data_IF_266287505383
#
_entry.id   IF_266287505383
#
_cell.length_a   1.000
_cell.length_b   1.000
_cell.length_c   1.000
_cell.angle_alpha   90.00
_cell.angle_beta   90.00
_cell.angle_gamma   90.00
#
_symmetry.space_group_name_H-M   'P 1'
#
loop_
_entity.id
_entity.type
_entity.pdbx_description
1 polymer ?
#
# COMPACT_ATOMS: atom_id res chain seq x y z
N UNK A 1 16.87 1.65 16.91
CA UNK A 1 15.74 2.34 16.24
C UNK A 1 14.84 1.27 16.02
N UNK A 2 13.51 0.45 16.20
CA UNK A 2 12.30 -0.43 15.71
C UNK A 2 12.64 -0.29 13.82
N UNK A 3 12.81 -1.36 13.61
CA UNK A 3 12.66 -1.78 11.98
C UNK A 3 11.47 -1.58 11.61
N UNK A 4 11.07 -0.38 10.18
CA UNK A 4 9.92 -0.42 9.77
C UNK A 4 8.86 -1.46 9.25
N UNK A 5 8.16 -1.57 10.12
CA UNK A 5 6.93 -1.80 9.72
C UNK A 5 6.37 -2.09 8.21
N UNK A 6 6.56 -3.01 7.10
CA UNK A 6 6.13 -2.54 5.45
C UNK A 6 7.16 -2.01 5.16
N UNK A 7 8.83 -2.92 5.34
CA UNK A 7 9.49 -2.24 4.31
C UNK A 7 9.59 -2.25 2.79
N UNK A 8 9.81 -1.56 1.41
CA UNK A 8 9.53 -2.22 0.18
C UNK A 8 10.65 -3.19 0.16
N UNK A 9 9.83 -4.09 -0.95
CA UNK A 9 11.00 -5.03 -1.49
C UNK A 9 11.39 -4.77 -2.86
N UNK A 10 12.34 -4.57 -2.66
CA UNK A 10 13.06 -3.60 -4.21
C UNK A 10 14.09 -4.27 -5.06
N UNK A 11 14.43 -4.75 -6.22
CA UNK A 11 14.99 -5.12 -7.22
C UNK A 11 15.78 -4.11 -7.75
N UNK A 12 16.65 -3.46 -7.97
CA UNK A 12 17.74 -2.90 -8.59
C UNK A 12 18.19 -3.24 -9.47
N UNK A 13 17.80 -3.04 -10.55
CA UNK A 13 18.26 -3.57 -11.85
C UNK A 13 18.78 -2.86 -12.20
N UNK A 14 19.85 -3.15 -13.53
CA UNK A 14 20.45 -2.86 -15.24
C UNK A 14 21.46 -3.75 -15.27
N UNK A 15 22.52 -3.21 -16.10
CA UNK A 15 23.54 -3.65 -16.86
C UNK A 15 24.48 -3.41 -15.86
N UNK A 16 25.30 -4.89 -16.17
CA UNK A 16 26.95 -4.49 -15.30
C UNK A 16 27.59 -3.61 -15.41
N UNK A 17 28.20 -2.74 -14.05
CA UNK A 17 28.84 -1.27 -14.71
C UNK A 17 27.80 -0.11 -14.44
N UNK A 18 26.17 -0.20 -14.26
CA UNK A 18 25.14 0.70 -14.27
C UNK A 18 25.12 1.12 -12.70
N UNK A 19 25.93 0.65 -11.82
CA UNK A 19 26.07 1.21 -10.45
C UNK A 19 25.01 0.80 -9.52
N UNK A 20 23.85 -0.91 -9.64
CA UNK A 20 23.11 -1.50 -9.15
C UNK A 20 23.59 -1.63 -7.58
N UNK A 21 24.96 -1.59 -7.42
CA UNK A 21 25.67 -1.94 -5.71
C UNK A 21 25.88 -0.88 -5.16
N UNK A 22 25.99 0.05 -5.88
CA UNK A 22 26.26 1.24 -5.24
C UNK A 22 25.10 2.02 -4.86
N UNK A 23 23.94 1.87 -5.82
CA UNK A 23 22.88 2.86 -5.59
C UNK A 23 21.87 2.09 -4.55
N UNK A 24 22.02 0.53 -5.04
CA UNK A 24 21.34 -0.34 -3.89
C UNK A 24 21.89 -0.18 -2.06
N UNK A 25 22.48 -0.08 -2.26
CA UNK A 25 24.02 -0.26 -0.96
C UNK A 25 23.10 1.33 -0.21
N UNK A 26 23.34 2.19 -0.66
CA UNK A 26 22.82 3.78 -0.22
C UNK A 26 21.35 4.07 -0.29
N UNK A 27 20.82 3.17 -1.17
CA UNK A 27 19.17 3.14 -0.54
C UNK A 27 18.91 2.32 0.44
N UNK A 28 19.37 0.97 0.74
CA UNK A 28 19.10 0.37 2.09
C UNK A 28 19.88 1.03 3.03
N UNK A 29 20.92 1.93 2.92
CA UNK A 29 21.15 2.45 4.58
C UNK A 29 20.40 3.70 4.49
N UNK A 30 19.83 4.74 3.61
CA UNK A 30 18.89 5.28 3.69
C UNK A 30 17.49 5.08 4.21
N UNK A 31 17.11 4.17 3.90
CA UNK A 31 15.69 3.02 3.97
C UNK A 31 15.71 2.30 5.48
N UNK A 32 17.38 2.32 5.75
CA UNK A 32 17.56 1.37 6.94
C UNK A 32 16.73 -0.44 6.91
N UNK A 33 17.19 -0.63 5.75
CA UNK A 33 16.51 -2.44 4.95
C UNK A 33 17.68 -2.86 4.69
N UNK A 34 17.87 -4.31 5.01
CA UNK A 34 18.48 -5.47 4.51
C UNK A 34 18.79 -5.02 2.96
N UNK A 35 20.22 -4.96 2.44
CA UNK A 35 20.79 -5.45 1.09
C UNK A 35 21.45 -6.78 1.16
N UNK A 36 21.40 -7.17 -0.31
CA UNK A 36 22.41 -8.41 -0.76
C UNK A 36 22.67 -7.81 -2.05
N UNK A 37 23.50 -8.65 -2.35
CA UNK A 37 24.32 -8.71 -3.85
C UNK A 37 23.52 -9.93 -4.66
N UNK A 38 22.50 -9.76 -5.45
CA UNK A 38 22.02 -10.97 -6.21
C UNK A 38 22.62 -12.06 -6.86
N UNK A 39 24.13 -11.31 -7.18
CA UNK A 39 25.07 -12.09 -7.67
C UNK A 39 25.60 -13.66 -7.50
N UNK A 40 25.64 -13.25 -5.68
CA UNK A 40 25.40 -14.49 -4.84
C UNK A 40 24.72 -15.56 -4.43
N UNK A 41 23.75 -15.32 -5.16
CA UNK A 41 22.78 -16.22 -5.11
C UNK A 41 23.40 -16.94 -6.43
N UNK A 42 24.20 -16.88 -7.48
CA UNK A 42 24.36 -17.69 -8.27
C UNK A 42 24.39 -19.40 -8.07
N UNK A 43 24.05 -20.38 -8.60
CA UNK A 43 24.70 -21.81 -8.38
C UNK A 43 26.48 -21.67 -8.59
N UNK A 44 26.95 -22.68 -8.52
CA UNK A 44 28.30 -23.25 -8.58
C UNK A 44 28.66 -23.02 -10.40
N UNK A 45 27.61 -23.68 -11.23
CA UNK A 45 27.65 -24.07 -12.47
C UNK A 45 27.42 -22.75 -13.09
N UNK A 46 26.57 -22.20 -12.63
CA UNK A 46 26.46 -20.81 -13.16
C UNK A 46 27.76 -20.00 -13.12
N UNK A 47 28.51 -19.81 -12.41
CA UNK A 47 29.73 -19.13 -11.53
C UNK A 47 30.64 -19.74 -12.77
N UNK A 48 31.07 -20.96 -12.92
CA UNK A 48 31.65 -21.80 -13.88
C UNK A 48 31.62 -21.11 -15.15
N UNK A 49 30.02 -21.15 -15.66
CA UNK A 49 30.07 -20.89 -16.94
C UNK A 49 30.86 -19.47 -17.61
N UNK A 50 30.00 -18.52 -16.54
CA UNK A 50 30.24 -16.94 -16.53
C UNK A 50 31.70 -16.66 -16.37
N UNK A 51 32.82 -17.03 -15.94
CA UNK A 51 33.81 -16.95 -15.74
C UNK A 51 34.57 -18.00 -16.64
N UNK A 52 34.07 -18.88 -17.62
CA UNK A 52 34.65 -19.54 -18.98
C UNK A 52 34.16 -18.32 -19.68
N UNK A 53 33.43 -17.81 -19.58
CA UNK A 53 32.90 -16.53 -20.92
C UNK A 53 32.13 -16.70 -21.35
N UNK A 54 30.82 -18.35 -21.21
CA UNK A 54 29.65 -18.41 -21.85
C UNK A 54 28.29 -18.18 -21.26
N UNK A 55 28.10 -17.11 -22.14
CA UNK A 55 26.31 -16.40 -21.49
C UNK A 55 25.93 -17.89 -20.74
N UNK A 56 24.79 -16.95 -19.43
CA UNK A 56 23.91 -18.35 -19.08
C UNK A 56 22.09 -18.17 -20.13
N UNK A 57 22.20 -19.14 -20.16
CA UNK A 57 20.33 -19.58 -20.51
C UNK A 57 19.33 -19.27 -19.68
N UNK A 58 18.00 -19.20 -20.35
CA UNK A 58 16.92 -19.02 -19.04
C UNK A 58 16.69 -19.99 -18.33
N UNK A 59 17.10 -21.27 -18.44
CA UNK A 59 16.89 -22.48 -17.60
C UNK A 59 18.23 -22.35 -16.72
N UNK A 60 19.11 -21.33 -16.86
CA UNK A 60 20.35 -21.45 -16.08
C UNK A 60 20.12 -20.74 -14.84
N UNK A 61 19.18 -19.15 -15.92
CA UNK A 61 18.95 -18.16 -13.91
C UNK A 61 17.69 -18.74 -13.74
N UNK A 62 17.39 -19.49 -13.92
CA UNK A 62 15.70 -20.03 -13.20
C UNK A 62 16.40 -20.08 -11.86
N UNK A 63 17.20 -21.08 -11.30
CA UNK A 63 17.45 -21.15 -9.82
C UNK A 63 17.89 -20.24 -9.09
N UNK A 64 18.65 -18.87 -9.80
CA UNK A 64 19.10 -18.11 -9.57
C UNK A 64 18.14 -16.75 -8.85
N UNK A 65 17.29 -16.75 -10.13
CA UNK A 65 15.89 -16.02 -9.90
C UNK A 65 14.91 -16.67 -8.51
N UNK A 66 15.12 -17.56 -8.51
CA UNK A 66 14.26 -18.35 -7.50
C UNK A 66 14.97 -18.38 -6.05
N UNK A 67 16.47 -17.87 -5.68
CA UNK A 67 16.78 -18.04 -5.09
C UNK A 67 16.68 -15.98 -4.27
N UNK A 68 16.55 -15.74 -5.42
CA UNK A 68 16.73 -14.32 -5.20
C UNK A 68 14.90 -13.54 -4.77
N UNK A 69 13.86 -14.56 -5.32
CA UNK A 69 12.81 -14.71 -4.75
C UNK A 69 12.32 -14.76 -3.57
N UNK A 70 13.01 -16.06 -2.78
CA UNK A 70 12.99 -16.82 -1.60
C UNK A 70 13.64 -15.65 -0.76
N UNK A 71 14.79 -14.73 -1.17
CA UNK A 71 15.22 -13.78 -0.20
C UNK A 71 14.10 -12.78 -0.08
N UNK A 72 13.51 -12.17 -0.93
CA UNK A 72 12.76 -11.45 -1.01
C UNK A 72 11.39 -11.32 -0.11
N UNK A 73 10.82 -12.88 -0.35
CA UNK A 73 9.22 -13.48 0.41
C UNK A 73 10.02 -13.60 1.53
N UNK A 74 10.91 -14.24 1.93
CA UNK A 74 11.17 -14.29 3.59
C UNK A 74 11.68 -12.57 4.29
N UNK A 75 11.04 -12.06 3.42
CA UNK A 75 11.44 -10.24 3.69
C UNK A 75 9.96 -9.45 3.70
N UNK A 76 9.20 -10.10 3.54
CA UNK A 76 7.76 -9.92 3.32
C UNK A 76 6.92 -9.14 4.55
N UNK A 77 6.93 -7.91 4.88
CA UNK A 77 6.66 -7.29 6.01
C UNK A 77 7.68 -6.56 6.84
N UNK A 78 9.30 -7.12 6.22
CA UNK A 78 10.16 -6.06 6.73
C UNK A 78 11.06 -5.67 5.37
N UNK A 79 10.87 -5.40 4.75
CA UNK A 79 11.68 -4.89 3.50
C UNK A 79 12.93 -5.50 3.52
N UNK A 80 13.61 -5.28 1.95
CA UNK A 80 14.63 -5.75 1.63
C UNK A 80 14.78 -5.10 0.15
N UNK A 81 16.28 -4.92 -0.27
CA UNK A 81 17.06 -4.20 -1.30
C UNK A 81 17.93 -5.92 -2.12
N UNK A 82 17.96 -5.67 -3.04
CA UNK A 82 18.43 -7.02 -4.07
C UNK A 82 18.97 -6.67 -5.31
N UNK A 83 20.32 -6.18 -5.38
CA UNK A 83 20.79 -6.19 -6.83
C UNK A 83 20.00 -7.40 -7.71
N UNK A 84 19.74 -6.83 -8.97
CA UNK A 84 19.94 -8.43 -9.71
C UNK A 84 19.76 -8.00 -11.14
N UNK A 85 20.40 -8.66 -12.26
CA UNK A 85 20.54 -8.37 -13.46
C UNK A 85 19.57 -9.25 -14.26
N UNK A 86 17.99 -8.68 -13.62
CA UNK A 86 16.89 -9.27 -14.25
C UNK A 86 16.44 -8.45 -15.63
N UNK A 87 17.10 -8.35 -16.71
CA UNK A 87 17.57 -7.23 -17.65
C UNK A 87 16.14 -7.58 -18.71
N UNK A 88 15.30 -9.13 -18.66
CA UNK A 88 14.30 -9.11 -19.65
C UNK A 88 12.74 -9.25 -18.53
N UNK A 89 11.96 -8.84 -19.18
CA UNK A 89 10.65 -8.87 -18.85
C UNK A 89 9.99 -10.32 -17.76
N UNK A 90 10.32 -11.55 -18.88
CA UNK A 90 10.22 -12.21 -18.41
C UNK A 90 10.72 -12.70 -16.99
N UNK A 91 11.87 -12.32 -16.90
CA UNK A 91 12.78 -12.90 -15.46
C UNK A 91 11.81 -11.83 -14.62
N UNK A 92 11.69 -10.64 -14.97
CA UNK A 92 11.30 -10.03 -13.81
C UNK A 92 9.71 -10.22 -13.40
N UNK A 93 9.14 -10.79 -14.62
CA UNK A 93 7.86 -11.27 -14.16
C UNK A 93 7.65 -12.53 -12.69
N UNK A 94 8.73 -13.02 -13.42
CA UNK A 94 8.97 -14.50 -12.65
C UNK A 94 8.59 -13.97 -11.38
N UNK A 95 9.53 -13.06 -10.82
CA UNK A 95 10.44 -12.38 -9.72
C UNK A 95 8.71 -11.54 -8.76
N UNK A 96 8.47 -10.87 -9.80
CA UNK A 96 7.19 -10.21 -9.56
C UNK A 96 5.43 -11.41 -8.99
N UNK A 97 5.70 -12.60 -9.87
CA UNK A 97 4.76 -14.03 -9.86
C UNK A 97 4.93 -14.30 -8.18
N UNK A 98 6.51 -14.48 -7.75
CA UNK A 98 6.50 -14.92 -6.85
C UNK A 98 7.10 -14.26 -5.16
N UNK A 99 6.62 -12.89 -5.72
CA UNK A 99 6.91 -11.79 -4.55
C UNK A 99 5.78 -10.81 -4.86
N UNK A 100 4.90 -11.03 -4.35
CA UNK A 100 3.98 -9.60 -4.44
C UNK A 100 4.51 -8.12 -4.02
N UNK A 101 3.80 -7.25 -4.76
CA UNK A 101 4.41 -5.68 -4.57
C UNK A 101 6.13 -5.66 -4.89
N UNK A 102 6.55 -6.60 -5.60
CA UNK A 102 8.07 -6.17 -5.93
C UNK A 102 8.38 -5.16 -6.26
N UNK A 103 9.04 -3.83 -6.15
CA UNK A 103 9.50 -2.95 -6.58
C UNK A 103 10.81 -2.78 -7.93
N UNK A 104 11.09 -3.00 -9.13
CA UNK A 104 12.05 -2.91 -9.82
C UNK A 104 12.51 -1.36 -10.06
N UNK A 105 13.74 -1.19 -9.61
CA UNK A 105 14.30 0.21 -10.38
C UNK A 105 15.41 -0.20 -11.12
N UNK A 106 15.00 0.11 -12.62
CA UNK A 106 16.31 0.16 -13.36
C UNK A 106 16.78 1.19 -14.02
N UNK A 107 18.34 1.47 -13.76
CA UNK A 107 19.21 1.91 -13.56
C UNK A 107 19.72 2.08 -15.21
N UNK A 108 19.02 3.03 -15.77
CA UNK A 108 19.39 3.54 -17.43
C UNK A 108 20.76 4.10 -17.72
N UNK A 109 21.44 3.45 -18.04
CA UNK A 109 22.80 3.49 -18.38
C UNK A 109 23.37 3.39 -19.38
N UNK A 110 24.26 4.68 -20.47
CA UNK A 110 24.46 4.37 -21.43
C UNK A 110 25.22 2.96 -21.78
N UNK A 111 25.92 2.84 -22.64
CA UNK A 111 27.44 1.78 -23.25
C UNK A 111 28.59 2.25 -22.81
N UNK A 112 28.22 4.15 -23.01
CA UNK A 112 29.41 4.93 -23.09
C UNK A 112 30.52 4.49 -21.62
N UNK A 113 29.13 5.20 -20.59
CA UNK A 113 28.63 5.57 -19.26
C UNK A 113 29.59 3.99 -18.43
N UNK A 114 29.10 2.92 -18.92
CA UNK A 114 29.22 1.79 -18.53
C UNK A 114 30.25 1.72 -18.84
N UNK A 115 31.01 1.90 -20.20
CA UNK A 115 32.46 1.55 -20.60
C UNK A 115 33.63 2.17 -19.80
N UNK A 116 33.29 3.68 -19.41
CA UNK A 116 34.01 4.81 -18.23
C UNK A 116 33.99 3.72 -16.90
N UNK A 117 32.85 3.53 -16.44
CA UNK A 117 33.00 3.00 -15.09
C UNK A 117 33.73 1.47 -15.13
N UNK A 118 33.87 1.02 -16.30
CA UNK A 118 34.71 -0.31 -15.64
C UNK A 118 36.12 -0.29 -16.03
N UNK A 119 36.37 0.40 -17.14
CA UNK A 119 37.65 1.16 -17.31
C UNK A 119 38.08 1.93 -15.89
N UNK A 120 37.78 2.17 -15.20
CA UNK A 120 38.23 2.59 -13.95
C UNK A 120 38.56 1.65 -12.96
N UNK A 121 37.68 0.13 -13.21
CA UNK A 121 37.92 -0.40 -11.95
C UNK A 121 38.89 -1.68 -12.03
N UNK A 122 39.47 -1.66 -11.00
CA UNK A 122 40.92 -2.25 -10.85
C UNK A 122 40.98 -3.65 -10.45
N UNK A 123 39.85 -3.90 -9.85
CA UNK A 123 39.75 -5.68 -9.55
C UNK A 123 38.33 -6.23 -10.21
N UNK A 124 38.01 -7.17 -10.78
CA UNK A 124 37.63 -8.41 -11.55
C UNK A 124 36.74 -7.25 -12.46
N UNK A 125 37.69 -7.71 -13.83
CA UNK A 125 37.08 -6.84 -15.04
C UNK A 125 36.21 -7.66 -15.78
N UNK A 126 35.07 -7.81 -15.88
CA UNK A 126 33.93 -8.16 -16.82
C UNK A 126 33.92 -8.18 -18.33
N UNK A 127 34.33 -9.16 -19.08
CA UNK A 127 34.75 -9.51 -20.10
C UNK A 127 33.74 -8.26 -20.88
N UNK A 128 33.94 -7.70 -21.67
CA UNK A 128 33.68 -6.53 -22.77
C UNK A 128 32.18 -7.52 -23.83
N UNK A 129 32.38 -8.37 -24.00
CA UNK A 129 31.23 -9.14 -24.60
C UNK A 129 30.48 -9.38 -24.37
N UNK A 130 30.24 -9.61 -22.58
CA UNK A 130 29.35 -10.03 -21.70
C UNK A 130 29.01 -9.05 -21.18
N UNK A 131 29.17 -7.50 -21.67
CA UNK A 131 28.29 -6.62 -21.15
C UNK A 131 27.82 -6.12 -22.43
N UNK A 132 28.41 -6.13 -23.71
CA UNK A 132 27.61 -6.23 -24.75
C UNK A 132 26.49 -6.85 -25.03
N UNK A 133 26.70 -8.08 -24.45
CA UNK A 133 25.62 -9.34 -24.46
C UNK A 133 24.19 -9.00 -23.38
N UNK A 134 24.75 -8.31 -22.63
CA UNK A 134 23.46 -7.22 -21.74
C UNK A 134 22.76 -6.06 -22.35
N UNK A 135 23.42 -5.40 -22.92
CA UNK A 135 22.43 -4.53 -23.63
C UNK A 135 21.61 -5.10 -24.70
N UNK A 136 22.00 -6.33 -25.50
CA UNK A 136 21.28 -6.78 -26.10
C UNK A 136 20.22 -7.37 -25.51
N UNK A 137 20.09 -8.15 -24.54
CA UNK A 137 19.23 -9.04 -23.60
C UNK A 137 18.52 -7.75 -22.74
N UNK A 138 18.75 -6.69 -22.75
CA UNK A 138 17.96 -5.52 -22.00
C UNK A 138 16.33 -4.86 -22.95
N UNK A 139 15.93 -5.18 -21.98
CA UNK A 139 14.26 -4.91 -22.16
C UNK A 139 13.63 -3.74 -21.39
N UNK A 140 13.65 -2.72 -21.80
CA UNK A 140 13.41 -1.34 -20.62
C UNK A 140 11.84 -1.81 -20.07
N UNK A 141 11.54 -1.39 -19.00
CA UNK A 141 10.61 -1.40 -17.86
C UNK A 141 9.82 -0.59 -18.58
N UNK A 142 8.81 -1.50 -18.76
CA UNK A 142 7.24 -1.58 -19.17
C UNK A 142 6.59 -0.69 -18.03
N UNK A 143 5.34 0.01 -18.32
CA UNK A 143 4.47 1.06 -17.65
C UNK A 143 3.51 0.71 -16.86
N UNK A 144 3.24 -1.05 -17.34
CA UNK A 144 2.57 -2.07 -16.92
C UNK A 144 3.02 -2.98 -15.26
N UNK A 145 4.51 -2.49 -15.48
CA UNK A 145 5.60 -3.31 -14.78
C UNK A 145 5.94 -2.22 -13.15
N UNK A 146 5.86 -2.80 -12.24
CA UNK A 146 6.00 -2.25 -10.53
C UNK A 146 6.91 -1.61 -10.30
N UNK A 147 7.55 -0.32 -10.86
CA UNK A 147 8.99 0.18 -10.92
C UNK A 147 9.07 1.37 -11.75
N UNK A 148 10.39 2.08 -11.48
CA UNK A 148 11.17 3.21 -12.10
C UNK A 148 12.43 3.26 -12.47
N UNK A 149 11.82 3.71 -14.13
CA UNK A 149 13.54 3.95 -14.61
C UNK A 149 13.99 5.08 -14.08
N UNK A 150 15.24 4.88 -13.30
CA UNK A 150 16.12 6.14 -13.46
C UNK A 150 17.78 6.40 -14.21
N UNK A 151 17.84 7.50 -14.47
CA UNK A 151 19.27 7.93 -14.64
C UNK A 151 20.19 7.19 -14.05
N UNK A 152 21.17 6.53 -14.62
CA UNK A 152 22.81 5.72 -14.08
C UNK A 152 23.93 7.00 -13.94
N UNK A 153 23.18 8.03 -14.74
CA UNK A 153 24.02 9.39 -14.98
C UNK A 153 24.19 10.56 -13.93
N UNK A 154 24.98 11.16 -13.09
CA UNK A 154 24.76 11.82 -12.56
C UNK A 154 25.71 11.05 -10.45
N UNK A 155 25.25 12.05 -9.74
CA UNK A 155 25.92 11.20 -8.19
C UNK A 155 24.80 10.50 -7.85
N UNK A 156 26.30 9.23 -6.94
CA UNK A 156 24.81 8.11 -6.33
C UNK A 156 23.46 8.57 -5.15
N UNK A 157 23.61 10.00 -4.83
CA UNK A 157 23.32 10.78 -3.90
C UNK A 157 22.00 10.97 -4.37
N UNK A 158 22.04 11.66 -5.77
CA UNK A 158 21.07 12.28 -6.20
C UNK A 158 20.23 11.12 -6.94
N UNK A 159 20.34 10.18 -7.57
CA UNK A 159 20.25 8.49 -7.90
C UNK A 159 19.17 7.69 -6.65
N UNK A 160 19.69 8.19 -5.75
CA UNK A 160 18.76 7.23 -4.13
C UNK A 160 17.74 8.32 -4.08
N UNK A 161 17.71 9.68 -3.88
CA UNK A 161 17.26 10.58 -3.65
C UNK A 161 15.54 10.40 -4.74
N UNK A 162 15.78 10.45 -6.02
CA UNK A 162 14.78 9.65 -6.97
C UNK A 162 14.41 8.43 -6.61
N UNK A 163 15.17 7.46 -6.36
CA UNK A 163 14.74 6.09 -6.15
C UNK A 163 13.66 5.98 -5.16
N UNK A 164 13.98 6.13 -3.71
CA UNK A 164 13.23 7.40 -2.91
C UNK A 164 11.85 7.52 -3.22
N UNK A 165 11.25 8.16 -3.88
CA UNK A 165 10.41 9.01 -5.09
C UNK A 165 9.47 7.83 -5.53
N UNK A 166 10.72 7.56 -6.65
CA UNK A 166 10.15 6.23 -7.29
C UNK A 166 9.14 5.05 -6.19
N UNK A 167 9.81 4.66 -4.77
CA UNK A 167 9.20 3.88 -3.82
C UNK A 167 8.26 4.47 -2.92
N UNK A 168 7.51 5.74 -3.42
CA UNK A 168 6.73 6.78 -2.79
C UNK A 168 5.50 6.39 -3.50
N UNK A 169 5.89 6.77 -4.94
CA UNK A 169 4.68 7.24 -5.76
C UNK A 169 3.74 6.18 -5.92
N UNK A 170 2.72 6.34 -6.28
CA UNK A 170 1.32 5.43 -6.29
C UNK A 170 1.69 4.26 -7.85
N UNK A 171 1.21 3.34 -7.35
CA UNK A 171 0.68 2.40 -8.40
C UNK A 171 0.03 1.50 -8.91
N UNK A 172 -0.69 1.25 -10.17
CA UNK A 172 -1.72 0.27 -10.59
C UNK A 172 -1.23 -1.02 -10.99
N UNK A 173 -2.15 -2.00 -10.40
CA UNK A 173 -1.71 -3.04 -9.66
C UNK A 173 -2.84 -3.92 -10.91
N UNK A 174 -3.01 -4.95 -11.68
CA UNK A 174 -3.46 -5.62 -12.45
C UNK A 174 -4.11 -7.33 -11.41
N UNK A 175 -4.83 -6.86 -10.31
CA UNK A 175 -5.36 -8.12 -9.85
C UNK A 175 -5.67 -9.49 -10.21
N UNK A 176 -6.57 -8.97 -11.55
CA UNK A 176 -7.03 -9.86 -12.67
C UNK A 176 -7.62 -9.41 -13.70
N UNK A 177 -7.84 -9.87 -14.54
CA UNK A 177 -8.55 -9.37 -15.78
C UNK A 177 -9.64 -8.11 -15.38
N UNK A 178 -9.28 -7.23 -15.75
CA UNK A 178 -10.17 -6.03 -15.58
C UNK A 178 -10.45 -5.26 -14.06
N UNK A 179 -9.63 -5.72 -13.37
CA UNK A 179 -9.63 -5.44 -11.83
C UNK A 179 -8.31 -4.88 -11.30
N UNK A 180 -8.41 -4.10 -10.60
CA UNK A 180 -6.89 -3.00 -10.78
C UNK A 180 -7.17 -2.69 -9.22
N UNK A 181 -6.34 -2.88 -8.54
CA UNK A 181 -6.05 -1.69 -7.12
C UNK A 181 -4.64 -0.69 -7.67
N UNK A 182 -5.48 0.58 -7.01
CA UNK A 182 -4.53 1.72 -7.01
C UNK A 182 -3.57 1.70 -5.50
N UNK A 183 -2.78 1.65 -5.69
CA UNK A 183 -1.77 1.51 -4.65
C UNK A 183 -1.16 2.54 -4.25
N UNK A 184 -1.34 3.80 -2.73
CA UNK A 184 -0.25 4.54 -2.58
C UNK A 184 0.38 4.09 -1.94
N UNK A 185 1.73 3.85 -2.20
CA UNK A 185 2.81 3.61 -0.89
C UNK A 185 2.38 4.03 0.57
N UNK A 186 2.96 3.12 1.34
CA UNK A 186 2.28 3.88 2.62
C UNK A 186 3.49 5.48 3.35
N UNK A 187 3.12 6.18 3.17
CA UNK A 187 3.97 7.55 3.93
C UNK A 187 3.11 7.68 5.12
N UNK A 188 2.35 7.33 5.40
CA UNK A 188 1.85 7.76 6.90
C UNK A 188 -0.02 8.36 6.46
N UNK A 189 -0.46 9.24 7.47
CA UNK A 189 -1.89 9.66 7.39
C UNK A 189 -1.98 10.24 5.72
N UNK A 190 -3.81 9.76 5.87
CA UNK A 190 -4.15 10.41 4.58
C UNK A 190 -4.00 9.46 2.98
N UNK A 191 -3.53 8.64 3.35
CA UNK A 191 -2.60 7.76 1.93
C UNK A 191 -3.76 6.39 1.83
N UNK A 192 -4.81 6.83 1.21
CA UNK A 192 -5.76 5.58 1.03
C UNK A 192 -5.43 4.47 -0.49
N UNK A 193 -5.58 3.34 -0.11
CA UNK A 193 -6.08 2.86 -1.46
C UNK A 193 -7.07 3.18 -2.04
N UNK A 194 -7.14 2.87 -3.50
CA UNK A 194 -8.68 3.18 -4.45
C UNK A 194 -8.46 1.82 -5.50
N UNK A 195 -9.27 1.73 -5.95
CA UNK A 195 -9.47 0.23 -6.76
C UNK A 195 -10.04 0.38 -8.43
N UNK A 196 -10.32 -0.02 -9.42
CA UNK A 196 -11.75 0.27 -10.26
C UNK A 196 -11.35 -1.45 -11.26
N UNK A 197 -12.85 -1.54 -11.80
CA UNK A 197 -13.25 -2.37 -12.23
C UNK A 197 -13.84 -1.66 -14.02
N UNK A 198 -13.48 -2.42 -14.64
CA UNK A 198 -13.62 -2.36 -16.18
C UNK A 198 -13.44 -3.18 -17.31
N UNK A 199 -14.97 -3.67 -17.79
CA UNK A 199 -14.82 -4.25 -19.01
C UNK A 199 -13.87 -3.72 -20.65
N UNK A 200 -13.45 -2.17 -20.21
CA UNK A 200 -12.84 -1.49 -21.45
C UNK A 200 -14.39 -0.54 -22.03
N UNK A 201 -15.42 -1.16 -21.84
CA UNK A 201 -16.32 0.05 -21.88
C UNK A 201 -17.60 1.01 -20.93
N UNK A 202 -17.23 0.59 -19.82
CA UNK A 202 -17.55 0.94 -18.37
C UNK A 202 -16.45 0.47 -17.30
N UNK A 203 -16.00 1.56 -16.30
CA UNK A 203 -15.43 1.17 -15.28
C UNK A 203 -16.43 1.94 -14.06
N UNK A 204 -16.04 1.01 -12.99
CA UNK A 204 -16.29 1.61 -11.80
C UNK A 204 -15.05 2.05 -11.00
N UNK A 205 -15.57 2.82 -9.96
CA UNK A 205 -13.75 3.23 -9.50
C UNK A 205 -14.21 3.63 -7.68
N UNK A 206 -13.47 2.62 -6.99
CA UNK A 206 -13.43 2.57 -5.18
C UNK A 206 -12.66 3.74 -4.83
N UNK A 207 -13.10 3.93 -4.14
CA UNK A 207 -12.73 5.25 -3.33
C UNK A 207 -11.60 6.02 -4.64
N UNK A 208 -11.26 7.70 -3.80
CA UNK A 208 -10.57 8.90 -4.47
C UNK A 208 -9.75 9.84 -4.68
N UNK A 209 -8.84 9.04 -3.54
CA UNK A 209 -7.65 10.25 -2.65
C UNK A 209 -8.48 11.09 -1.64
N UNK A 210 -7.31 11.80 -1.21
CA UNK A 210 -7.51 12.94 -0.44
C UNK A 210 -7.15 14.42 -0.91
N UNK A 211 -6.25 14.26 -1.84
CA UNK A 211 -5.97 15.85 -2.65
C UNK A 211 -6.46 15.47 -4.03
N UNK A 212 -6.79 16.85 -4.70
CA UNK A 212 -7.03 17.42 -5.60
C UNK A 212 -6.22 16.18 -6.50
N UNK A 213 -4.51 16.91 -6.41
CA UNK A 213 -3.20 16.33 -6.60
C UNK A 213 -3.87 14.78 -7.34
N UNK A 214 -3.50 14.03 -6.01
CA UNK A 214 -3.75 12.40 -6.02
C UNK A 214 -5.07 11.96 -6.53
N UNK A 215 -6.10 12.53 -6.72
CA UNK A 215 -7.47 12.43 -7.40
C UNK A 215 -7.23 12.46 -9.18
N UNK A 216 -6.22 13.79 -9.57
CA UNK A 216 -6.31 13.49 -10.71
C UNK A 216 -5.28 12.57 -11.24
N UNK A 217 -3.85 11.93 -10.45
CA UNK A 217 -2.91 10.78 -10.67
C UNK A 217 -4.04 10.00 -11.02
N UNK A 218 -4.67 9.42 -9.94
CA UNK A 218 -5.54 7.95 -9.67
C UNK A 218 -6.32 8.24 -11.29
N UNK A 219 -7.14 9.37 -11.48
CA UNK A 219 -7.69 9.72 -12.98
C UNK A 219 -6.81 9.33 -13.87
N UNK A 220 -5.58 9.88 -13.90
CA UNK A 220 -4.44 9.59 -15.17
C UNK A 220 -4.54 7.50 -15.13
N UNK A 221 -4.04 7.64 -14.41
CA UNK A 221 -3.72 6.10 -13.37
C UNK A 221 -5.01 5.26 -14.45
N UNK A 222 -5.94 5.42 -14.59
CA UNK A 222 -7.43 4.57 -14.41
C UNK A 222 -7.01 4.62 -16.10
N UNK A 223 -6.86 6.15 -17.07
CA UNK A 223 -6.70 5.89 -18.39
C UNK A 223 -5.52 5.49 -18.75
N UNK A 224 -4.74 5.64 -18.18
CA UNK A 224 -3.47 4.67 -18.42
C UNK A 224 -3.31 2.99 -18.63
N UNK A 225 -4.39 2.51 -17.81
CA UNK A 225 -4.65 1.16 -17.81
C UNK A 225 -5.20 0.90 -19.41
N UNK A 226 -5.83 1.90 -19.98
CA UNK A 226 -6.68 1.56 -20.85
C UNK A 226 -8.41 1.65 -20.25
N UNK A 227 -8.53 1.82 -19.35
CA UNK A 227 -9.86 1.89 -19.13
C UNK A 227 -10.47 2.95 -18.88
N UNK A 228 -11.83 3.42 -19.93
CA UNK A 228 -12.70 4.33 -19.80
C UNK A 228 -12.47 5.11 -17.95
N UNK A 229 -12.70 6.27 -18.35
CA UNK A 229 -13.41 7.58 -17.10
C UNK A 229 -14.57 6.88 -16.61
N UNK A 230 -14.50 6.26 -15.41
CA UNK A 230 -15.56 5.77 -14.59
C UNK A 230 -16.88 6.68 -14.59
N UNK A 231 -18.11 5.58 -14.39
CA UNK A 231 -19.60 6.26 -14.85
C UNK A 231 -19.95 5.72 -13.42
N UNK A 232 -19.27 5.53 -12.51
CA UNK A 232 -19.39 4.66 -10.86
C UNK A 232 -18.10 5.00 -10.08
N UNK A 233 -18.62 5.95 -9.12
CA UNK A 233 -17.57 5.96 -7.91
C UNK A 233 -18.30 5.02 -6.53
N UNK A 234 -17.38 4.51 -6.04
CA UNK A 234 -18.23 4.20 -4.60
C UNK A 234 -17.33 4.51 -3.64
N UNK A 235 -17.82 4.85 -2.56
CA UNK A 235 -17.36 5.51 -1.37
C UNK A 235 -17.33 4.46 -0.96
N UNK A 236 -16.29 4.21 0.32
CA UNK A 236 -16.34 2.88 0.98
C UNK A 236 -16.53 3.15 2.54
N UNK A 237 -16.12 4.71 2.81
CA UNK A 237 -16.57 5.11 4.17
C UNK A 237 -16.50 6.76 3.94
N UNK A 238 -16.81 7.65 5.21
CA UNK A 238 -16.98 9.00 4.54
C UNK A 238 -15.55 9.77 4.82
N UNK A 239 -14.65 9.04 5.15
CA UNK A 239 -13.01 9.52 5.39
C UNK A 239 -12.50 10.51 4.27
N UNK A 240 -11.74 11.62 4.86
CA UNK A 240 -11.58 12.85 3.54
C UNK A 240 -10.65 12.14 2.69
N UNK A 241 -9.27 10.89 3.09
CA UNK A 241 -8.71 10.34 2.24
C UNK A 241 -9.08 9.46 1.27
N UNK A 242 -10.26 9.36 1.18
CA UNK A 242 -11.28 7.79 1.10
C UNK A 242 -12.17 8.92 -0.44
N UNK A 243 -12.49 9.97 -0.12
CA UNK A 243 -13.67 11.01 -0.71
C UNK A 243 -13.34 12.40 -1.58
N UNK A 244 -12.47 12.84 -0.75
CA UNK A 244 -12.18 14.33 -1.14
C UNK A 244 -11.92 14.33 -2.29
N UNK A 245 -11.56 13.45 -3.36
CA UNK A 245 -11.13 13.39 -4.87
C UNK A 245 -12.65 13.11 -5.23
N UNK A 246 -13.88 12.86 -4.82
CA UNK A 246 -15.13 12.66 -5.54
C UNK A 246 -15.13 13.64 -6.51
N UNK A 247 -14.90 15.24 -6.36
CA UNK A 247 -15.52 15.85 -7.56
C UNK A 247 -14.76 16.22 -8.70
N UNK A 248 -13.44 15.34 -8.77
CA UNK A 248 -12.75 14.83 -9.83
C UNK A 248 -13.47 13.86 -11.07
N UNK A 249 -14.35 13.22 -10.24
CA UNK A 249 -14.69 12.34 -11.21
C UNK A 249 -16.45 13.06 -11.08
N UNK A 250 -16.99 13.04 -10.48
CA UNK A 250 -18.41 13.38 -10.18
C UNK A 250 -19.08 14.77 -11.62
N UNK A 251 -18.46 15.20 -12.58
CA UNK A 251 -18.88 15.42 -13.70
C UNK A 251 -19.33 14.24 -14.69
N UNK A 252 -19.08 13.18 -14.84
CA UNK A 252 -18.92 11.91 -15.51
C UNK A 252 -19.72 10.64 -14.81
N UNK A 253 -19.59 11.01 -13.28
CA UNK A 253 -19.95 9.74 -12.53
C UNK A 253 -20.38 9.90 -11.52
N UNK A 254 -22.01 8.53 -11.46
CA UNK A 254 -22.71 8.74 -9.97
C UNK A 254 -21.60 8.48 -8.85
N UNK A 255 -22.03 8.94 -7.94
CA UNK A 255 -21.02 8.59 -6.83
C UNK A 255 -22.36 7.67 -6.09
N UNK A 256 -21.99 6.48 -4.99
CA UNK A 256 -22.74 5.69 -4.73
C UNK A 256 -21.76 5.21 -3.21
N UNK A 257 -22.68 4.79 -2.21
CA UNK A 257 -22.50 4.83 -1.13
C UNK A 257 -23.19 4.59 0.14
N UNK A 258 -22.87 4.59 1.58
CA UNK A 258 -23.84 3.79 2.25
C UNK A 258 -24.65 5.19 2.73
N UNK A 259 -25.78 5.15 3.56
CA UNK A 259 -26.82 5.67 3.51
C UNK A 259 -25.78 7.30 4.77
N UNK A 260 -25.05 6.43 5.80
CA UNK A 260 -24.29 6.95 6.85
C UNK A 260 -23.38 7.32 6.48
N UNK A 261 -22.88 6.95 5.50
CA UNK A 261 -21.57 7.51 4.78
C UNK A 261 -21.84 8.82 4.03
N UNK A 262 -22.73 9.26 3.72
CA UNK A 262 -23.15 10.73 2.94
C UNK A 262 -23.89 11.28 4.30
N UNK A 263 -24.18 10.53 5.06
CA UNK A 263 -24.35 11.96 6.15
C UNK A 263 -23.52 12.38 7.08
N UNK A 264 -22.75 11.33 7.49
CA UNK A 264 -21.21 12.00 8.12
C UNK A 264 -20.45 12.66 6.79
N UNK A 265 -20.24 12.18 6.10
CA UNK A 265 -19.57 13.19 5.04
C UNK A 265 -20.34 14.72 4.75
N UNK A 266 -21.55 14.75 5.15
CA UNK A 266 -21.99 16.23 4.82
C UNK A 266 -22.10 16.65 6.43
N UNK A 267 -22.11 15.97 7.26
CA UNK A 267 -21.77 16.13 8.46
C UNK A 267 -20.27 17.28 9.20
N UNK A 268 -19.25 16.28 8.21
CA UNK A 268 -18.30 16.62 8.78
C UNK A 268 -17.40 17.60 7.82
N UNK A 269 -18.10 17.77 6.98
CA UNK A 269 -17.38 18.66 5.69
C UNK A 269 -15.69 18.18 5.79
N UNK A 270 -14.40 19.48 5.69
CA UNK A 270 -13.80 19.28 5.31
C UNK A 270 -12.63 19.32 6.58
N UNK A 271 -12.99 17.67 7.54
CA UNK A 271 -12.25 17.91 8.14
C UNK A 271 -10.92 17.37 8.71
N UNK A 272 -10.27 16.59 7.53
CA UNK A 272 -9.29 16.60 7.49
C UNK A 272 -8.21 17.93 7.48
N UNK A 273 -8.60 19.31 6.99
CA UNK A 273 -8.15 20.33 6.84
C UNK A 273 -7.83 20.76 8.42
N UNK A 274 -8.81 20.91 9.41
CA UNK A 274 -8.54 21.13 11.04
C UNK A 274 -7.72 20.44 11.49
N UNK A 275 -7.39 18.83 10.64
CA UNK A 275 -6.21 17.73 11.59
C UNK A 275 -5.14 18.43 10.82
N UNK A 276 -4.74 19.13 10.00
CA UNK A 276 -3.68 18.53 8.89
C UNK A 276 -3.22 20.23 7.82
N UNK A 277 -4.13 21.55 9.07
CA UNK A 277 -4.18 22.40 7.91
C UNK A 277 -2.84 22.93 7.06
N UNK A 278 -1.47 22.02 7.03
CA UNK A 278 -0.59 22.72 6.30
C UNK A 278 -0.44 21.93 5.18
N UNK A 279 -1.23 20.60 4.93
CA UNK A 279 -1.78 20.16 3.31
C UNK A 279 -1.78 20.57 2.37
N UNK A 280 -1.55 20.36 1.05
CA UNK A 280 -2.03 20.81 0.05
C UNK A 280 -3.04 20.39 -0.78
N UNK A 281 -4.42 20.53 -0.30
CA UNK A 281 -5.26 19.13 -0.17
C UNK A 281 -5.84 20.04 -1.95
N UNK A 282 -5.70 21.54 -2.32
CA UNK A 282 -6.62 21.80 -3.56
C UNK A 282 -8.03 22.24 -3.42
N UNK A 283 -8.41 22.12 -4.61
CA UNK A 283 -9.89 22.64 -4.90
C UNK A 283 -10.67 21.54 -4.47
N UNK A 284 -10.55 20.95 -3.46
CA UNK A 284 -11.74 19.87 -2.82
C UNK A 284 -12.99 20.53 -2.55
N UNK A 285 -14.15 20.35 -3.05
CA UNK A 285 -15.62 19.97 -3.08
C UNK A 285 -16.08 18.88 -2.78
N UNK A 286 -16.43 19.01 -0.97
CA UNK A 286 -17.39 17.98 -0.73
C UNK A 286 -18.42 16.77 -1.59
N UNK A 287 -18.11 16.18 -2.60
CA UNK A 287 -19.66 15.48 -3.22
C UNK A 287 -20.16 14.21 -2.58
N UNK A 288 -21.23 14.48 -1.98
CA UNK A 288 -21.56 13.53 -1.19
C UNK A 288 -22.06 11.89 -2.17
N UNK A 289 -22.26 10.61 -1.95
CA UNK A 289 -22.81 9.62 -2.44
C UNK A 289 -24.69 10.46 -3.08
N UNK A 290 -24.73 10.31 -3.91
CA UNK A 290 -26.07 10.66 -4.79
C UNK A 290 -27.12 9.61 -5.46
N UNK A 291 -26.50 8.31 -4.71
CA UNK A 291 -27.10 7.73 -4.85
C UNK A 291 -26.60 6.47 -3.08
N UNK A 292 -27.25 6.32 -2.99
CA UNK A 292 -27.26 5.30 -1.12
C UNK A 292 -28.28 3.78 -1.40
N UNK A 293 -27.69 3.43 -0.43
CA UNK A 293 -28.24 2.16 0.63
C UNK A 293 -28.18 1.77 1.54
N UNK A 294 -28.96 1.00 2.00
CA UNK A 294 -28.72 0.40 3.74
C UNK A 294 -27.86 -0.48 3.98
N UNK A 295 -28.05 -1.90 3.47
CA UNK A 295 -27.64 -3.32 3.14
C UNK A 295 -26.87 -3.67 2.45
N UNK A 296 -27.19 -3.62 1.19
CA UNK A 296 -26.90 -4.37 0.29
C UNK A 296 -26.91 -3.38 -0.93
N UNK A 297 -26.11 -3.58 -2.22
CA UNK A 297 -26.37 -3.15 -3.39
C UNK A 297 -25.46 -4.08 -4.12
N UNK A 298 -26.26 -4.23 -5.27
CA UNK A 298 -25.25 -5.05 -6.49
C UNK A 298 -25.68 -3.93 -8.03
N UNK A 299 -24.05 -3.73 -7.90
CA UNK A 299 -23.44 -3.25 -9.23
C UNK A 299 -22.86 -3.68 -10.59
N UNK A 300 -22.95 -3.93 -11.67
CA UNK A 300 -22.35 -4.53 -12.60
C UNK A 300 -21.52 -4.03 -13.98
N UNK A 301 -20.38 -4.43 -14.23
CA UNK A 301 -19.33 -3.61 -15.26
C UNK A 301 -18.98 -4.64 -15.91
N UNK A 302 -20.42 -4.78 -16.92
CA UNK A 302 -20.26 -5.87 -18.06
C UNK A 302 -20.45 -7.31 -17.66
N UNK A 303 -19.97 -8.08 -17.32
CA UNK A 303 -19.91 -9.30 -17.10
C UNK A 303 -19.99 -9.48 -15.13
N UNK A 304 -18.89 -8.47 -14.66
CA UNK A 304 -18.64 -8.90 -13.92
C UNK A 304 -19.51 -7.90 -12.89
N UNK A 305 -19.95 -8.65 -11.64
CA UNK A 305 -20.65 -8.18 -10.63
C UNK A 305 -19.64 -7.85 -9.73
N UNK A 306 -20.32 -6.91 -9.09
CA UNK A 306 -19.68 -6.00 -7.71
C UNK A 306 -20.87 -5.60 -6.59
N UNK A 307 -21.07 -6.30 -5.49
CA UNK A 307 -21.42 -6.12 -4.24
C UNK A 307 -20.87 -5.58 -3.08
N UNK A 308 -21.61 -4.58 -2.81
CA UNK A 308 -21.64 -3.48 -1.50
C UNK A 308 -22.59 -4.17 -0.70
N UNK A 309 -21.62 -4.35 0.28
CA UNK A 309 -22.14 -4.92 1.60
C UNK A 309 -22.21 -4.28 3.05
N UNK A 310 -22.89 -3.49 3.69
CA UNK A 310 -22.88 -2.95 4.84
C UNK A 310 -22.67 -3.86 6.32
N UNK A 311 -21.43 -4.08 6.83
CA UNK A 311 -21.15 -4.79 7.32
C UNK A 311 -21.94 -4.36 8.94
N UNK A 312 -23.03 -3.54 9.31
CA UNK A 312 -22.54 -2.73 10.19
C UNK A 312 -21.48 -1.55 10.74
N UNK A 313 -21.63 -0.95 11.91
CA UNK A 313 -21.13 -0.14 12.61
C UNK A 313 -19.30 -0.62 12.58
N UNK A 314 -18.62 -0.39 12.36
CA UNK A 314 -17.18 -1.26 12.47
C UNK A 314 -15.72 -0.21 12.34
N UNK A 315 -15.05 0.44 11.26
CA UNK A 315 -14.54 1.12 11.06
C UNK A 315 -15.10 2.82 11.17
N UNK A 316 -16.18 2.65 10.57
CA UNK A 316 -17.24 3.96 10.82
C UNK A 316 -18.41 3.78 10.77
N UNK A 317 -19.64 4.33 10.81
CA UNK A 317 -21.14 4.04 10.77
C UNK A 317 -21.59 3.87 9.74
N UNK A 318 -20.45 4.21 8.70
CA UNK A 318 -21.26 4.02 6.89
C UNK A 318 -19.97 3.00 6.23
N UNK A 319 -19.37 2.40 6.86
CA UNK A 319 -18.75 1.48 6.05
C UNK A 319 -19.21 0.41 4.96
N UNK A 320 -18.58 0.72 3.95
CA UNK A 320 -18.98 -0.79 2.64
C UNK A 320 -17.72 -1.57 2.11
N UNK A 321 -18.10 -2.74 2.25
CA UNK A 321 -17.43 -3.48 1.78
C UNK A 321 -17.32 -3.88 0.35
N UNK A 322 -16.71 -3.95 -0.53
CA UNK A 322 -16.56 -3.97 -2.04
C UNK A 322 -15.94 -5.48 -2.41
N UNK A 323 -17.22 -6.10 -2.76
CA UNK A 323 -16.54 -8.05 -2.93
C UNK A 323 -17.28 -8.29 -4.37
N UNK A 324 -16.27 -8.74 -5.07
CA UNK A 324 -16.22 -9.34 -6.40
C UNK A 324 -16.36 -10.98 -6.30
N UNK A 325 -17.57 -11.34 -6.42
CA UNK A 325 -17.62 -12.94 -6.03
C UNK A 325 -17.09 -14.02 -6.76
N UNK A 326 -16.98 -13.57 -8.29
CA UNK A 326 -16.16 -14.21 -9.63
C UNK A 326 -14.78 -14.21 -9.38
N UNK A 327 -14.12 -13.16 -8.86
CA UNK A 327 -12.89 -13.18 -8.82
C UNK A 327 -12.19 -13.52 -7.13
N UNK A 328 -13.63 -13.78 -6.22
CA UNK A 328 -12.68 -13.79 -5.35
C UNK A 328 -11.91 -12.77 -4.55
N UNK A 329 -12.32 -11.63 -4.72
CA UNK A 329 -11.41 -10.30 -4.52
C UNK A 329 -11.94 -9.56 -3.67
N UNK A 330 -11.77 -8.54 -2.66
CA UNK A 330 -12.48 -7.40 -1.45
C UNK A 330 -11.79 -6.20 -1.71
N UNK A 331 -12.27 -5.16 -1.78
CA UNK A 331 -11.97 -4.23 -1.08
C UNK A 331 -12.64 -3.93 -0.02
N UNK A 332 -11.67 -3.54 1.33
CA UNK A 332 -12.34 -3.58 2.68
C UNK A 332 -12.75 -2.18 2.97
N UNK A 333 -12.01 -1.06 2.17
CA UNK A 333 -11.57 0.48 3.05
C UNK A 333 -10.97 0.30 4.25
N UNK A 334 -11.24 0.96 4.87
CA UNK A 334 -10.54 0.84 6.70
C UNK A 334 -10.86 -0.18 7.51
N UNK A 335 -11.70 -1.46 7.39
CA UNK A 335 -12.10 -2.23 7.97
C UNK A 335 -11.01 -3.22 8.14
N UNK A 336 -9.73 -3.13 7.28
CA UNK A 336 -8.11 -3.20 7.20
C UNK A 336 -7.43 -2.98 6.75
N UNK A 337 -6.50 -2.86 7.97
CA UNK A 337 -4.98 -1.48 7.65
C UNK A 337 -3.85 -2.98 7.71
N UNK A 338 -3.29 -2.89 6.64
CA UNK A 338 -2.06 -3.67 6.59
C UNK A 338 -0.59 -3.48 6.92
N UNK A 339 -0.29 -3.13 8.36
CA UNK A 339 0.84 -3.13 8.63
C UNK A 339 0.64 -1.71 9.84
N UNK A 340 -0.46 -1.03 9.01
CA UNK A 340 -1.15 0.24 9.89
C UNK A 340 -1.72 -0.38 11.14
N UNK A 341 -1.89 0.47 12.25
CA UNK A 341 -2.53 0.65 13.75
C UNK A 341 -4.14 0.14 12.88
N UNK A 342 -5.16 -0.55 13.02
CA UNK A 342 -6.15 -0.66 13.11
C UNK A 342 -6.91 0.61 13.61
N UNK A 343 -8.16 1.51 13.68
CA UNK A 343 -8.42 2.84 13.91
C UNK A 343 -10.09 2.67 13.76
N UNK A 344 -10.25 2.72 15.42
CA UNK A 344 -12.20 2.40 15.05
C UNK A 344 -13.41 3.13 16.12
N UNK A 345 -11.85 4.76 16.25
CA UNK A 345 -12.93 5.86 17.23
C UNK A 345 -14.13 6.08 16.48
N UNK A 346 -14.41 6.35 15.03
CA UNK A 346 -15.89 6.33 14.55
C UNK A 346 -16.58 5.62 14.72
N UNK A 347 -16.11 4.30 14.44
CA UNK A 347 -17.52 3.27 14.58
C UNK A 347 -17.22 2.27 15.82
N UNK A 348 -16.97 1.31 15.98
CA UNK A 348 -17.05 0.37 16.82
C UNK A 348 -16.17 -0.93 16.66
N UNK A 349 -15.52 -1.12 17.88
CA UNK A 349 -14.59 -2.44 18.38
C UNK A 349 -15.62 -3.62 18.41
N UNK A 350 -16.11 -3.65 18.40
CA UNK A 350 -17.57 -5.37 18.73
C UNK A 350 -17.68 -5.50 16.88
N UNK A 351 -17.99 -3.76 16.65
CA UNK A 351 -18.78 -3.80 15.16
C UNK A 351 -17.43 -4.40 14.33
N UNK A 352 -16.22 -4.08 14.49
CA UNK A 352 -14.69 -4.47 13.48
C UNK A 352 -14.50 -5.95 13.81
N UNK A 353 -14.82 -6.70 14.98
CA UNK A 353 -14.45 -8.14 14.79
C UNK A 353 -16.23 -8.59 14.32
N UNK A 354 -16.92 -8.48 14.37
CA UNK A 354 -18.14 -8.69 13.16
C UNK A 354 -17.73 -8.72 11.72
N UNK A 355 -17.19 -7.81 11.58
CA UNK A 355 -16.76 -6.92 9.96
C UNK A 355 -15.88 -8.38 9.87
N UNK A 356 -14.90 -8.47 10.43
CA UNK A 356 -13.85 -9.93 9.96
C UNK A 356 -14.38 -10.89 9.72
N UNK A 357 -15.58 -11.40 10.29
CA UNK A 357 -16.25 -12.29 10.59
C UNK A 357 -17.44 -12.44 9.26
N UNK A 358 -17.89 -10.92 9.26
CA UNK A 358 -18.06 -11.10 7.31
C UNK A 358 -17.03 -11.32 6.57
N UNK A 359 -16.18 -10.60 6.54
CA UNK A 359 -14.66 -10.68 5.34
C UNK A 359 -14.84 -12.10 5.26
N UNK A 360 -14.41 -12.76 6.46
CA UNK A 360 -13.83 -14.23 5.95
C UNK A 360 -15.37 -15.52 5.28
N UNK A 361 -16.23 -14.69 5.66
CA UNK A 361 -17.68 -15.06 5.03
C UNK A 361 -17.66 -15.54 3.34
N UNK A 362 -16.87 -14.17 3.31
CA UNK A 362 -16.66 -13.88 2.07
C UNK A 362 -16.16 -14.87 1.10
N UNK A 363 -15.31 -15.72 1.36
CA UNK A 363 -14.25 -16.55 0.90
C UNK A 363 -13.13 -15.71 -0.36
N UNK A 364 -12.61 -14.74 0.28
CA UNK A 364 -12.06 -13.33 -0.49
C UNK A 364 -10.21 -14.10 -0.80
N UNK A 365 -9.61 -14.44 -1.75
CA UNK A 365 -8.28 -15.06 -2.06
C UNK A 365 -7.36 -13.60 -2.25
N UNK A 366 -7.97 -12.61 -2.39
CA UNK A 366 -6.82 -11.46 -2.70
C UNK A 366 -7.34 -10.38 -1.58
N UNK A 367 -7.05 -9.58 -0.95
CA UNK A 367 -7.70 -8.43 0.02
C UNK A 367 -6.79 -6.79 -0.33
N UNK A 368 -7.49 -6.24 -0.91
CA UNK A 368 -7.60 -4.91 -0.77
C UNK A 368 -7.65 -3.82 -0.13
N UNK A 369 -6.88 -3.41 0.87
CA UNK A 369 -6.76 -2.76 2.45
C UNK A 369 -7.05 -0.87 2.14
N UNK A 370 -7.97 -0.96 2.58
CA UNK A 370 -7.74 0.75 2.51
C UNK A 370 -6.21 1.32 3.08
N UNK A 371 -5.99 1.02 3.48
CA UNK A 371 -4.08 0.71 3.82
C UNK A 371 -3.02 0.06 4.27
N UNK A 372 -2.11 0.09 3.53
CA UNK A 372 -0.94 -0.31 3.18
C UNK A 372 -0.94 -1.37 1.46
N UNK A 373 -0.30 -2.68 1.43
CA UNK A 373 0.09 -3.52 0.26
C UNK A 373 -1.03 -4.17 0.53
N UNK A 374 -1.91 -4.55 -1.23
CA UNK A 374 -2.50 -5.79 -1.29
C UNK A 374 -2.09 -7.32 -1.10
N UNK A 375 -2.53 -7.62 0.11
CA UNK A 375 -2.48 -9.34 0.54
C UNK A 375 -3.95 -10.00 0.82
N UNK A 376 -3.58 -10.97 1.72
CA UNK A 376 -4.80 -11.97 1.72
C UNK A 376 -4.96 -12.40 2.58
N UNK A 377 -6.51 -13.06 2.78
CA UNK A 377 -7.15 -13.12 4.30
C UNK A 377 -6.36 -13.08 5.51
N UNK A 378 -4.81 -13.84 5.51
CA UNK A 378 -4.26 -13.97 6.99
C UNK A 378 -3.97 -12.60 7.08
N UNK A 379 -4.30 -11.52 7.10
CA UNK A 379 -4.17 -9.91 7.74
C UNK A 379 -5.45 -10.13 8.48
N UNK A 380 -6.66 -10.59 8.77
CA UNK A 380 -7.83 -10.74 9.08
C UNK A 380 -6.81 -11.29 10.91
N UNK A 381 -6.64 -12.15 10.71
CA UNK A 381 -5.93 -12.60 11.87
C UNK A 381 -5.08 -11.16 12.85
N UNK A 382 -4.33 -10.77 12.07
CA UNK A 382 -3.72 -9.60 12.92
C UNK A 382 -4.45 -8.75 12.80
N UNK A 383 -5.51 -8.44 12.65
CA UNK A 383 -6.23 -7.47 12.69
C UNK A 383 -6.93 -7.46 14.18
N UNK A 384 -7.88 -9.16 14.04
CA UNK A 384 -8.56 -9.15 15.31
C UNK A 384 -7.43 -9.54 16.20
N UNK A 385 -6.39 -9.74 16.40
CA UNK A 385 -5.92 -10.06 17.73
C UNK A 385 -5.46 -8.48 18.30
N UNK A 386 -5.12 -7.69 17.39
CA UNK A 386 -4.64 -6.02 17.34
C UNK A 386 -6.58 -5.54 18.47
N UNK A 387 -7.35 -5.65 17.59
CA UNK A 387 -8.86 -5.50 18.37
C UNK A 387 -8.59 -6.25 19.79
N UNK A 388 -8.74 -7.58 19.56
CA UNK A 388 -8.92 -7.73 21.80
C UNK A 388 -7.79 -7.73 22.03
N UNK A 389 -7.08 -7.44 21.43
CA UNK A 389 -5.41 -7.24 22.42
C UNK A 389 -6.03 -5.28 23.20
N UNK A 390 -6.64 -4.36 22.31
CA UNK A 390 -7.55 -3.43 22.79
C UNK A 390 -8.23 -3.33 23.40
N UNK A 391 -9.45 -4.25 23.32
CA UNK A 391 -10.37 -5.04 24.21
C UNK A 391 -10.17 -5.35 25.52
N UNK A 392 -8.97 -6.33 25.80
CA UNK A 392 -8.66 -6.29 27.22
C UNK A 392 -7.93 -5.29 28.01
N UNK A 393 -7.09 -4.91 26.98
CA UNK A 393 -6.21 -3.68 28.20
C UNK A 393 -7.56 -2.90 28.39
N UNK A 394 -8.51 -2.51 27.44
CA UNK A 394 -9.75 -1.02 27.86
C UNK A 394 -10.48 -2.20 29.56
N UNK A 395 -11.14 -3.29 29.08
CA UNK A 395 -11.29 -4.01 30.24
C UNK A 395 -10.59 -3.89 31.93
N UNK A 396 -9.35 -4.10 31.17
CA UNK A 396 -7.88 -4.47 32.79
C UNK A 396 -8.02 -2.72 33.01
N UNK A 397 -7.49 -2.04 32.18
CA UNK A 397 -7.46 -0.57 32.55
C UNK A 397 -8.84 0.19 33.29
N UNK A 398 -9.80 0.14 32.57
CA UNK A 398 -10.87 1.05 33.26
C UNK A 398 -11.28 0.06 34.47
N UNK A 399 -11.02 -1.22 35.05
CA UNK A 399 -11.35 -1.57 35.71
C UNK A 399 -10.57 -1.44 36.94
N UNK A 400 -9.17 -1.18 36.59
CA UNK A 400 -8.11 -0.09 37.56
C UNK A 400 -8.36 1.70 37.46
N UNK A 401 -9.58 2.03 36.83
CA UNK A 401 -9.91 3.42 36.90
C UNK A 401 -9.08 4.31 36.04
N UNK A 402 -7.97 3.68 35.53
CA UNK A 402 -7.53 4.77 34.65
C UNK A 402 -8.38 4.95 33.14
N UNK A 403 -7.78 6.50 32.66
CA UNK A 403 -8.01 6.66 31.87
C UNK A 403 -7.82 6.38 30.26
N UNK A 404 -8.55 6.24 29.37
CA UNK A 404 -7.28 5.62 27.98
C UNK A 404 -5.81 6.03 27.91
N UNK A 405 -5.87 7.20 27.98
CA UNK A 405 -4.04 7.77 27.44
C UNK A 405 -3.37 7.39 28.84
N UNK A 406 -4.35 7.08 29.97
CA UNK A 406 -2.77 6.59 31.34
C UNK A 406 -2.89 5.19 30.88
N UNK A 407 -3.97 4.38 30.30
CA UNK A 407 -3.90 3.16 29.79
C UNK A 407 -3.19 2.74 28.76
N UNK A 408 -3.27 3.87 27.64
CA UNK A 408 -2.17 3.82 26.19
C UNK A 408 -0.93 4.12 26.86
N UNK A 409 -0.43 4.63 27.68
CA UNK A 409 1.22 5.65 28.16
C UNK A 409 2.12 4.26 29.59
N UNK A 410 1.02 3.40 29.60
CA UNK A 410 1.55 2.21 30.25
C UNK A 410 0.96 0.53 29.57
N UNK A 411 0.92 0.67 28.57
CA UNK A 411 0.70 -0.34 27.54
C UNK A 411 1.56 -1.25 27.15
N UNK A 412 1.92 -2.43 27.00
CA UNK A 412 3.09 -3.12 26.06
C UNK A 412 2.26 -3.84 25.00
N UNK A 413 3.22 -3.23 23.90
CA UNK A 413 2.92 -3.57 22.36
C UNK A 413 3.19 -4.77 21.98
N UNK A 414 3.34 -4.94 22.51
CA UNK A 414 3.93 -6.97 22.48
C UNK A 414 4.15 -6.72 21.03
N UNK A 415 3.38 -7.79 20.80
CA UNK A 415 3.48 -7.86 18.64
C UNK A 415 3.28 -7.15 17.67
N UNK A 416 2.71 -6.14 18.28
CA UNK A 416 1.87 -4.66 17.81
C UNK A 416 3.10 -3.70 17.62
N UNK A 417 4.31 -3.99 18.66
CA UNK A 417 4.77 -2.68 18.56
C UNK A 417 5.84 -2.21 17.34
N UNK A 418 5.69 -3.14 16.20
CA UNK A 418 6.07 -2.64 14.31
C UNK A 418 4.91 -2.00 14.20
N UNK A 419 3.68 -1.89 14.26
CA UNK A 419 2.75 -1.33 14.01
C UNK A 419 2.79 0.13 13.50
N UNK A 420 2.60 1.00 12.66
CA UNK A 420 2.59 2.34 12.15
C UNK A 420 1.68 3.12 12.73
N UNK A 421 1.61 4.10 13.24
CA UNK A 421 0.21 5.14 13.81
C UNK A 421 0.16 4.63 14.77
N UNK A 422 1.12 4.36 15.96
CA UNK A 422 0.68 3.34 17.02
C UNK A 422 0.09 4.45 18.16
N UNK A 423 0.38 5.58 17.94
CA UNK A 423 -0.80 6.76 19.02
C UNK A 423 -2.59 6.50 18.98
N UNK A 424 -2.56 5.31 17.25
CA UNK A 424 -4.57 5.22 16.76
C UNK A 424 -4.82 4.39 18.48
N UNK A 425 -3.89 3.39 19.25
CA UNK A 425 -3.99 3.18 20.43
C UNK A 425 -5.26 3.99 21.56
N UNK A 426 -4.91 5.42 21.58
CA UNK A 426 -5.57 6.27 22.87
C UNK A 426 -7.03 5.98 22.12
N UNK A 427 -7.20 6.18 21.31
CA UNK A 427 -8.69 6.65 20.20
C UNK A 427 -9.20 5.42 20.47
N UNK A 428 -8.71 4.48 19.95
CA UNK A 428 -9.46 2.93 19.94
C UNK A 428 -9.38 2.46 21.55
N UNK A 429 -9.18 2.93 22.79
CA UNK A 429 -9.27 3.05 23.86
C UNK A 429 -10.54 3.46 24.18
N UNK A 430 -10.62 4.74 23.79
CA UNK A 430 -11.97 5.97 24.40
C UNK A 430 -13.19 4.96 23.55
N UNK A 431 -12.50 4.48 22.06
CA UNK A 431 -14.11 3.50 21.60
C UNK A 431 -14.22 2.51 22.29
N UNK A 432 -13.31 1.52 23.32
CA UNK A 432 -13.54 0.46 23.74
C UNK A 432 -14.15 0.87 25.44
N UNK A 433 -13.80 1.81 25.89
CA UNK A 433 -14.85 2.69 27.23
C UNK A 433 -15.82 2.62 26.76
N UNK A 434 -16.43 3.45 26.09
CA UNK A 434 -17.62 3.83 25.41
C UNK A 434 -18.39 2.49 25.07
N UNK A 435 -18.08 1.29 24.57
CA UNK A 435 -18.91 0.18 24.61
C UNK A 435 -18.81 -0.47 25.79
N UNK A 436 -17.84 -0.41 26.64
CA UNK A 436 -17.89 -1.06 27.87
C UNK A 436 -19.02 -0.41 28.84
N UNK A 437 -18.97 0.89 28.51
CA UNK A 437 -20.34 1.81 29.15
C UNK A 437 -21.73 1.73 28.96
N UNK A 438 -22.01 1.00 27.91
CA UNK A 438 -22.90 0.25 27.23
C UNK A 438 -23.49 1.12 26.60
N UNK A 439 -22.95 2.23 25.90
CA UNK A 439 -23.07 3.06 24.60
C UNK A 439 -23.27 2.16 23.47
N UNK A 440 -24.36 2.45 22.75
CA UNK A 440 -24.59 1.88 21.24
C UNK A 440 -23.33 2.14 20.45
N UNK A 441 -23.14 0.73 19.78
CA UNK A 441 -22.16 0.66 18.59
C UNK A 441 -22.33 2.06 17.54
N UNK A 442 -21.12 2.51 17.24
CA UNK A 442 -21.24 3.41 16.34
C UNK A 442 -21.74 5.22 16.99
N UNK A 443 -21.76 4.75 18.26
CA UNK A 443 -21.86 6.02 18.80
C UNK A 443 -20.96 7.26 19.27
N UNK A 444 -20.84 8.25 18.68
CA UNK A 444 -20.27 9.67 18.54
C UNK A 444 -19.26 9.94 19.70
N UNK A 445 -17.99 9.73 19.66
CA UNK A 445 -17.45 10.12 20.92
C UNK A 445 -17.32 11.44 20.68
N UNK A 446 -16.36 12.27 21.76
CA UNK A 446 -15.54 13.46 21.78
C UNK A 446 -14.61 13.76 21.11
N UNK A 447 -13.86 14.47 19.82
CA UNK A 447 -13.46 14.32 19.09
C UNK A 447 -11.78 15.20 19.69
N UNK A 448 -12.74 16.09 20.78
CA UNK A 448 -11.24 16.93 21.24
C UNK A 448 -10.86 15.68 21.91
N UNK A 449 -11.32 15.20 23.30
CA UNK A 449 -10.95 14.25 24.06
C UNK A 449 -10.10 13.07 23.08
N UNK A 450 -10.65 12.15 21.85
CA UNK A 450 -9.74 11.22 21.28
C UNK A 450 -8.46 11.50 20.67
N UNK A 451 -8.39 12.86 19.78
CA UNK A 451 -7.78 13.25 18.94
C UNK A 451 -6.82 14.01 20.13
N UNK A 452 -7.13 15.00 21.18
CA UNK A 452 -6.09 15.38 21.66
C UNK A 452 -5.55 14.78 22.90
N UNK A 453 -6.01 13.71 22.90
CA UNK A 453 -5.11 12.66 23.93
C UNK A 453 -4.04 11.83 22.82
N UNK A 454 -4.37 11.80 21.31
CA UNK A 454 -3.84 10.37 20.69
C UNK A 454 -2.40 11.90 20.44
N UNK A 455 -2.68 13.65 20.09
CA UNK A 455 -1.47 14.29 20.19
C UNK A 455 -0.81 14.73 21.38
N UNK A 456 -1.23 14.02 22.83
CA UNK A 456 -0.52 14.43 23.84
C UNK A 456 0.42 13.30 23.62
N UNK A 457 -0.10 11.71 23.40
CA UNK A 457 0.84 10.90 23.67
C UNK A 457 1.60 10.98 22.45
N UNK A 458 1.77 11.76 21.33
CA UNK A 458 2.58 11.82 20.14
C UNK A 458 3.18 13.27 20.66
N UNK A 459 3.50 13.50 22.08
CA UNK A 459 4.51 14.81 22.44
C UNK A 459 4.20 16.12 22.00
N UNK A 460 2.36 16.16 22.13
CA UNK A 460 2.32 17.42 22.04
C UNK A 460 1.76 17.65 20.61
N UNK A 461 2.07 16.95 20.01
CA UNK A 461 1.34 17.55 18.05
C UNK A 461 0.94 16.61 17.34
N UNK A 462 -0.11 16.55 16.61
CA UNK A 462 -0.58 15.02 15.61
C UNK A 462 0.63 14.71 14.89
N UNK A 463 -0.04 13.26 14.08
CA UNK A 463 0.59 12.96 13.60
C UNK A 463 1.04 13.76 12.31
N UNK A 464 2.49 13.39 11.69
CA UNK A 464 2.38 13.93 10.53
C UNK A 464 1.08 13.42 9.56
N UNK A 465 0.73 14.34 8.63
CA UNK A 465 0.22 13.96 7.21
C UNK A 465 0.80 13.49 5.87
N UNK A 466 0.92 12.46 5.07
CA UNK A 466 1.63 12.66 4.00
C UNK A 466 0.79 12.63 2.62
N UNK A 467 -0.26 12.80 2.72
CA UNK A 467 -1.49 13.21 1.53
C UNK A 467 -0.77 14.45 0.59
#
# INVERSE_FOLDING_TARGET
MPMAANGPLVVVTGVSGSGKRTVGQALAERLNLPFTDGDGFHPRDNVEKLAGGTPLTDADREPWLDAIARWLAARTGSGGIVTCSALRRGWRDRLAAAVHGVVFLQLDASPELVAERLAGRKDHVMPRDLVRSQFAELEPLHPDENGAVLPAAGPPPGIVDLAVDALRAPYVMELTSGVHAYVQPDGGWCLNNAGFVSDGLATLLIDTAATEARARQLRAAVLASGAPLPTTVVNTHYHGDHTYGNGVFASGASIVGHTECRAEMLATGRHLDLLWPDVEYGDVEITPPNITYRERLTAHVGGSEVQLIHPGPAHTTGDTIVWLPQQRIVFTGDLIFHGGTPFVPMGSLTGSLRALETLRSLGARTVVPGHGPVTDPSVYDTVERYLRYVAALAETSRAAGLTPLEAARGADPGEFAGLRESVRLVANLHRAYAELEGRPLGAPLDPFAAFGDMAVLNGGVMVPCHA
#
